data_IF_971973325003
#
_entry.id   IF_971973325003
#
_cell.length_a   1.000
_cell.length_b   1.000
_cell.length_c   1.000
_cell.angle_alpha   90.00
_cell.angle_beta   90.00
_cell.angle_gamma   90.00
#
_symmetry.space_group_name_H-M   'P 1'
#
loop_
_entity.id
_entity.type
_entity.pdbx_description
1 polymer ?
#
# COMPACT_ATOMS: atom_id res chain seq x y z
N UNK A 1 -7.04 10.67 0.01
CA UNK A 1 -6.13 9.25 -0.67
C UNK A 1 -5.62 9.38 -2.46
N UNK A 2 -6.47 10.33 -3.15
CA UNK A 2 -6.46 10.32 -4.40
C UNK A 2 -5.14 11.09 -5.14
N UNK A 3 -4.61 12.00 -4.26
CA UNK A 3 -3.00 12.73 -3.98
C UNK A 3 -1.84 11.47 -4.02
N UNK A 4 -2.23 10.28 -3.27
CA UNK A 4 -1.08 9.35 -3.00
C UNK A 4 -1.17 8.36 -4.51
N UNK A 5 -2.53 7.74 -5.08
CA UNK A 5 -2.43 7.72 -6.35
C UNK A 5 -1.83 8.24 -7.46
N UNK A 6 -2.01 9.26 -7.17
CA UNK A 6 -1.30 10.92 -8.32
C UNK A 6 0.15 10.48 -8.11
N UNK A 7 0.51 10.45 -6.69
CA UNK A 7 2.10 10.31 -6.44
C UNK A 7 2.09 8.75 -6.88
N UNK A 8 2.36 8.00 -6.51
CA UNK A 8 1.93 6.51 -7.24
C UNK A 8 2.71 6.60 -8.38
N UNK A 9 1.64 6.71 -9.02
CA UNK A 9 1.40 6.66 -10.47
C UNK A 9 2.53 7.49 -11.36
N UNK A 10 2.99 8.68 -11.04
CA UNK A 10 4.22 9.49 -11.08
C UNK A 10 5.31 8.88 -11.22
N UNK A 11 5.47 8.47 -9.76
CA UNK A 11 7.10 7.69 -9.30
C UNK A 11 6.97 6.73 -9.17
N UNK A 12 5.78 5.16 -9.36
CA UNK A 12 6.16 3.71 -9.07
C UNK A 12 7.08 3.22 -10.45
N UNK A 13 7.28 4.04 -11.56
CA UNK A 13 8.16 3.74 -12.83
C UNK A 13 7.21 2.16 -13.48
N UNK A 14 5.51 2.71 -13.03
CA UNK A 14 4.73 1.01 -13.61
C UNK A 14 4.22 0.11 -12.80
N UNK A 15 5.70 0.21 -11.46
CA UNK A 15 4.81 -0.65 -10.74
C UNK A 15 3.76 -0.61 -9.45
N UNK A 16 3.86 -1.76 -8.76
CA UNK A 16 3.29 -1.20 -7.42
C UNK A 16 3.70 -0.67 -5.97
N UNK A 17 4.64 -0.17 -5.92
CA UNK A 17 5.61 0.42 -4.88
C UNK A 17 5.50 1.78 -5.55
N UNK A 18 5.64 2.86 -4.23
CA UNK A 18 5.02 3.93 -4.06
C UNK A 18 6.60 4.62 -5.04
N UNK A 19 7.92 4.20 -4.69
CA UNK A 19 8.82 4.79 -5.56
C UNK A 19 9.72 4.02 -6.24
N UNK A 20 10.30 3.84 -7.67
CA UNK A 20 10.14 2.66 -8.47
C UNK A 20 9.87 1.45 -8.25
N UNK A 21 10.76 0.37 -8.56
CA UNK A 21 10.11 -0.87 -8.68
C UNK A 21 10.57 -1.88 -7.53
N UNK A 22 10.31 -1.20 -6.18
CA UNK A 22 10.82 -2.05 -4.83
C UNK A 22 9.95 -1.42 -3.60
N UNK A 23 9.93 -2.63 -2.35
CA UNK A 23 9.36 -1.81 -1.34
C UNK A 23 10.14 -1.17 -0.55
N UNK A 24 10.00 0.56 -0.20
CA UNK A 24 10.28 1.15 0.51
C UNK A 24 9.37 1.57 1.71
N UNK A 25 10.29 2.53 2.28
CA UNK A 25 9.83 3.15 3.74
C UNK A 25 8.25 3.94 3.69
N UNK A 26 7.98 4.39 2.23
CA UNK A 26 6.86 4.71 1.75
C UNK A 26 5.33 3.80 1.84
N UNK A 27 5.68 2.85 1.58
CA UNK A 27 4.70 1.35 1.04
C UNK A 27 4.67 1.43 2.48
N UNK A 28 5.52 0.81 3.57
CA UNK A 28 4.96 0.70 4.99
C UNK A 28 4.33 1.95 5.82
N UNK A 29 4.79 2.67 5.60
CA UNK A 29 4.05 4.20 6.38
C UNK A 29 2.95 3.97 5.79
N UNK A 30 2.51 4.32 4.14
CA UNK A 30 1.08 3.73 3.71
C UNK A 30 0.04 2.81 4.25
N UNK A 31 0.89 1.69 4.09
CA UNK A 31 0.38 0.32 4.90
C UNK A 31 -0.44 0.63 6.24
N UNK A 32 0.38 0.97 7.25
CA UNK A 32 0.23 1.26 8.77
C UNK A 32 -0.88 2.43 9.03
N UNK A 33 -0.84 3.31 8.17
CA UNK A 33 -1.49 4.72 8.14
C UNK A 33 -2.78 4.12 7.83
N UNK A 34 -3.12 2.82 6.69
CA UNK A 34 -4.35 2.46 6.74
C UNK A 34 -5.03 1.85 7.04
N UNK A 35 -4.31 1.32 8.15
CA UNK A 35 -4.61 0.12 9.18
C UNK A 35 -6.16 0.84 9.78
N UNK A 36 -5.72 1.80 10.43
CA UNK A 36 -6.98 2.49 11.14
C UNK A 36 -8.11 2.84 10.87
N UNK A 37 -7.96 3.25 9.07
CA UNK A 37 -9.32 2.96 8.45
C UNK A 37 -9.86 2.01 8.00
N UNK A 38 -9.76 1.22 7.50
CA UNK A 38 -9.91 0.09 7.31
C UNK A 38 -10.45 -0.91 8.33
N UNK A 39 -10.02 -0.32 9.51
CA UNK A 39 -10.54 -1.03 10.87
C UNK A 39 -12.57 -0.53 10.64
N UNK A 40 -12.43 0.72 10.68
CA UNK A 40 -13.42 1.26 10.20
C UNK A 40 -14.36 1.17 9.25
N UNK A 41 -13.65 1.20 8.58
CA UNK A 41 -14.27 1.07 7.08
C UNK A 41 -13.45 0.18 6.37
N UNK A 42 -13.77 -0.85 5.99
CA UNK A 42 -13.11 -2.33 5.08
C UNK A 42 -13.23 -2.13 3.93
N UNK A 43 -14.51 -0.51 3.30
CA UNK A 43 -14.79 -1.09 1.99
C UNK A 43 -13.88 0.59 1.46
N UNK A 44 -13.30 0.83 2.50
CA UNK A 44 -12.41 2.33 2.01
C UNK A 44 -11.78 2.67 0.68
N UNK A 45 -11.35 1.53 0.62
CA UNK A 45 -9.99 1.19 -0.54
C UNK A 45 -10.61 0.85 -1.89
N UNK A 46 -12.08 0.59 -2.13
CA UNK A 46 -12.77 0.13 -3.17
C UNK A 46 -12.64 1.05 -4.50
N UNK A 47 -12.64 2.12 -4.13
CA UNK A 47 -12.51 3.36 -5.31
C UNK A 47 -10.65 3.48 -5.61
N UNK A 48 -9.98 2.81 -4.87
CA UNK A 48 -8.70 3.09 -5.18
C UNK A 48 -8.25 2.33 -5.22
N UNK A 49 -8.26 1.65 -6.55
CA UNK A 49 -7.47 0.28 -6.90
C UNK A 49 -6.15 0.59 -6.66
N UNK A 50 -5.35 1.68 -6.99
CA UNK A 50 -3.98 0.76 -7.32
C UNK A 50 -2.95 1.05 -5.88
N UNK A 51 -3.92 1.99 -4.51
CA UNK A 51 -3.96 1.53 -3.05
C UNK A 51 -3.95 0.25 -2.71
N UNK A 52 -5.01 -0.07 -3.39
CA UNK A 52 -5.38 -1.35 -2.62
C UNK A 52 -4.25 -2.64 -3.17
N UNK A 53 -3.45 -2.51 -4.35
CA UNK A 53 -2.99 -3.67 -4.87
C UNK A 53 -1.50 -3.00 -3.77
N UNK A 54 -0.84 -1.83 -4.11
CA UNK A 54 0.26 -1.59 -3.36
C UNK A 54 0.15 -2.34 -2.25
N UNK A 55 -0.97 -2.26 -1.45
CA UNK A 55 -1.39 -2.69 0.24
C UNK A 55 -1.16 -4.48 0.11
N UNK A 56 -1.63 -5.23 -0.93
CA UNK A 56 -2.15 -6.41 -1.24
C UNK A 56 -0.19 -6.74 -1.33
N UNK A 57 0.42 -6.30 -2.03
CA UNK A 57 2.14 -6.15 -2.89
C UNK A 57 3.13 -6.85 -1.12
N UNK A 58 2.40 -4.98 -0.23
CA UNK A 58 3.21 -5.44 0.69
C UNK A 58 2.95 -6.17 1.77
N UNK A 59 1.84 -7.18 2.11
CA UNK A 59 1.73 -7.68 2.55
C UNK A 59 1.88 -9.07 2.38
N UNK A 60 2.40 -9.65 0.72
CA UNK A 60 3.08 -10.38 0.49
C UNK A 60 4.92 -10.64 0.84
N UNK A 61 4.88 -9.50 0.82
CA UNK A 61 6.58 -9.65 1.15
C UNK A 61 7.21 -10.68 2.34
N UNK A 62 7.69 -11.79 2.24
CA UNK A 62 8.00 -12.76 3.54
C UNK A 62 8.35 -12.27 4.69
N UNK A 63 8.95 -11.32 4.61
CA UNK A 63 9.09 -11.12 6.58
C UNK A 63 7.98 -10.03 6.93
N UNK A 64 7.35 -9.39 6.21
CA UNK A 64 5.98 -8.67 6.49
C UNK A 64 4.96 -9.59 6.61
N UNK A 65 4.60 -10.60 5.84
CA UNK A 65 3.81 -11.65 6.32
C UNK A 65 4.13 -12.65 6.90
N UNK A 66 5.21 -12.76 7.68
CA UNK A 66 5.40 -13.73 8.95
C UNK A 66 5.11 -12.67 10.00
N UNK A 67 5.76 -11.51 10.19
CA UNK A 67 5.64 -10.58 10.88
C UNK A 67 3.75 -9.96 11.88
N UNK A 68 3.11 -10.47 10.37
CA UNK A 68 1.87 -10.13 10.49
C UNK A 68 1.15 -10.94 10.96
N UNK A 69 0.87 -12.59 10.75
CA UNK A 69 0.99 -13.38 11.61
C UNK A 69 1.16 -13.80 13.07
N UNK A 70 1.98 -13.33 13.86
CA UNK A 70 2.56 -13.01 14.86
C UNK A 70 1.55 -12.57 15.75
#
# INVERSE_FOLDING_TARGET
MQNLEILANAYSNGGLFFVGNHLTWCDLFVYDMLENILHVDSSFLSRYSWLQRNRQEVEQQPNIAAYLKS
#
